data_IF_726737880091
#
_entry.id   IF_726737880091
#
_cell.length_a   1.000
_cell.length_b   1.000
_cell.length_c   1.000
_cell.angle_alpha   90.00
_cell.angle_beta   90.00
_cell.angle_gamma   90.00
#
_symmetry.space_group_name_H-M   'P 1'
#
loop_
_entity.id
_entity.type
_entity.pdbx_description
1 polymer ?
#
# COMPACT_ATOMS: atom_id res chain seq x y z
N UNK A 1 15.66 0.82 12.00
CA UNK A 1 14.76 0.53 10.60
C UNK A 1 13.16 -0.18 11.97
N UNK A 2 12.31 0.68 11.63
CA UNK A 2 11.11 0.74 12.30
C UNK A 2 10.20 -0.94 11.24
N UNK A 3 9.92 -1.78 11.68
CA UNK A 3 9.42 -2.68 11.24
C UNK A 3 8.20 -2.21 10.75
N UNK A 4 7.11 -2.68 9.96
CA UNK A 4 5.62 -2.26 9.23
C UNK A 4 4.85 -3.36 10.60
N UNK A 5 5.02 -4.24 10.55
CA UNK A 5 4.08 -5.12 11.38
C UNK A 5 4.25 -4.67 13.07
N UNK A 6 5.54 -4.25 13.63
CA UNK A 6 5.12 -3.51 14.55
C UNK A 6 4.47 -2.12 14.25
N UNK A 7 4.91 -1.07 13.45
CA UNK A 7 4.05 0.16 12.76
C UNK A 7 2.30 0.01 13.16
N UNK A 8 2.21 -1.07 11.98
CA UNK A 8 0.67 -1.51 12.19
C UNK A 8 -0.11 -2.15 13.24
N UNK A 9 0.70 -2.88 14.02
CA UNK A 9 0.03 -3.32 15.62
C UNK A 9 -0.10 -2.21 16.89
N UNK A 10 0.73 -0.84 16.59
CA UNK A 10 0.82 -0.31 17.48
C UNK A 10 -0.14 1.02 17.21
N UNK A 11 -0.78 1.00 15.32
CA UNK A 11 -2.09 1.67 15.11
C UNK A 11 -1.57 2.84 14.39
N UNK A 12 -0.31 3.22 14.20
CA UNK A 12 0.34 3.99 13.37
C UNK A 12 -0.26 4.11 11.92
N UNK A 13 -0.80 5.39 11.67
CA UNK A 13 -1.25 5.87 10.18
C UNK A 13 -0.70 6.32 9.73
N UNK A 14 -0.89 6.46 8.34
CA UNK A 14 -0.14 7.20 6.97
C UNK A 14 -1.04 8.04 6.54
N UNK A 15 -0.65 8.58 5.42
CA UNK A 15 -1.29 10.06 4.98
C UNK A 15 -1.30 9.92 3.34
N UNK A 16 -2.06 10.46 2.54
CA UNK A 16 -2.03 10.60 1.09
C UNK A 16 -2.49 12.11 0.59
N UNK A 17 -1.15 12.28 -0.40
CA UNK A 17 -1.67 13.85 -1.27
C UNK A 17 -1.56 13.64 -2.65
N UNK A 18 -2.64 13.82 -3.19
CA UNK A 18 -2.69 13.44 -4.38
C UNK A 18 -2.53 11.96 -4.95
N UNK A 19 -1.78 12.10 -5.64
CA UNK A 19 -1.76 10.64 -6.22
C UNK A 19 -0.55 9.95 -5.43
N UNK A 20 0.33 10.25 -4.13
CA UNK A 20 1.17 9.69 -3.27
C UNK A 20 0.67 9.47 -1.95
N UNK A 21 1.14 8.74 -1.74
CA UNK A 21 0.75 7.26 -0.35
C UNK A 21 2.28 7.64 0.12
N UNK A 22 2.14 7.86 1.59
CA UNK A 22 3.41 7.90 2.61
C UNK A 22 3.08 6.82 3.31
N UNK A 23 3.77 5.57 3.75
CA UNK A 23 3.60 5.31 4.90
C UNK A 23 4.24 5.51 5.65
N UNK A 24 4.27 4.76 6.95
CA UNK A 24 5.08 5.27 8.51
C UNK A 24 6.43 4.09 8.62
N UNK A 25 6.41 3.73 7.78
CA UNK A 25 7.89 2.53 7.80
C UNK A 25 8.15 2.21 6.01
N UNK A 26 9.16 1.16 6.97
CA UNK A 26 9.71 0.79 5.50
C UNK A 26 9.39 -0.59 4.78
N UNK A 27 9.62 -1.12 3.68
CA UNK A 27 9.18 -2.23 3.37
C UNK A 27 9.84 -2.98 2.34
N UNK A 28 9.96 -3.83 1.86
CA UNK A 28 10.15 -4.66 0.24
C UNK A 28 8.75 -4.23 -0.27
N UNK A 29 9.08 -4.07 -1.42
CA UNK A 29 7.63 -3.76 -1.87
C UNK A 29 7.60 -5.19 -3.10
N UNK A 30 7.00 -6.03 -3.03
CA UNK A 30 6.89 -7.44 -4.43
C UNK A 30 5.70 -7.18 -5.32
N UNK A 31 4.57 -6.42 -5.08
CA UNK A 31 3.56 -6.00 -6.43
C UNK A 31 2.61 -4.85 -5.47
N UNK A 32 1.69 -4.13 -5.93
CA UNK A 32 1.09 -3.24 -5.32
C UNK A 32 -0.25 -3.70 -6.46
N UNK A 33 -1.75 -3.46 -5.46
CA UNK A 33 -2.46 -3.94 -6.21
C UNK A 33 -3.86 -2.40 -5.62
N UNK A 34 -4.48 -1.78 -6.84
CA UNK A 34 -4.72 -0.48 -6.48
C UNK A 34 -6.79 -1.02 -7.15
N UNK A 35 -7.32 -0.77 -6.61
CA UNK A 35 -8.67 -0.83 -6.96
C UNK A 35 -9.90 -0.17 -6.37
N UNK A 36 -11.05 -0.54 -6.81
CA UNK A 36 -12.47 -0.12 -6.44
C UNK A 36 -12.74 -1.96 -5.90
N UNK A 37 -12.87 -1.75 -4.45
CA UNK A 37 -13.87 -3.16 -4.15
C UNK A 37 -12.90 -4.14 -4.63
N UNK A 38 -12.38 -5.54 -4.03
CA UNK A 38 -11.92 -6.53 -4.62
C UNK A 38 -13.33 -7.01 -5.00
N UNK A 39 -14.01 -7.05 -5.89
CA UNK A 39 -15.38 -8.31 -6.01
C UNK A 39 -14.89 -8.89 -7.13
N UNK A 40 -15.48 -10.35 -7.55
CA UNK A 40 -15.38 -11.24 -8.67
C UNK A 40 -15.60 -10.60 -9.85
N UNK A 41 -16.03 -8.97 -9.74
CA UNK A 41 -16.46 -8.74 -10.99
C UNK A 41 -16.12 -7.93 -11.49
N UNK A 42 -14.75 -7.08 -10.85
CA UNK A 42 -14.00 -6.16 -10.82
C UNK A 42 -12.34 -6.60 -10.10
N UNK A 43 -11.67 -6.98 -11.03
CA UNK A 43 -10.05 -6.99 -11.36
C UNK A 43 -9.31 -6.08 -10.93
N UNK A 44 -8.61 -5.43 -9.73
CA UNK A 44 -7.85 -4.45 -9.61
C UNK A 44 -6.77 -3.90 -10.51
N UNK A 45 -6.23 -2.93 -10.60
CA UNK A 45 -5.36 -3.11 -11.42
C UNK A 45 -3.67 -3.59 -10.17
N UNK A 46 -3.21 -4.26 -11.02
CA UNK A 46 -2.14 -5.32 -10.79
C UNK A 46 -0.59 -4.51 -11.01
N UNK A 47 0.67 -4.08 -10.17
CA UNK A 47 1.48 -3.03 -10.37
C UNK A 47 2.83 -4.41 -10.05
N UNK A 48 3.07 -5.52 -10.41
CA UNK A 48 4.13 -5.84 -10.32
C UNK A 48 5.84 -5.17 -11.33
N UNK A 49 6.01 -4.58 -12.07
CA UNK A 49 7.02 -3.87 -12.43
C UNK A 49 7.02 -2.78 -12.04
N UNK A 50 7.98 -2.79 -10.37
CA UNK A 50 8.27 -1.00 -9.72
C UNK A 50 9.36 -0.66 -10.03
N UNK A 51 9.60 -0.65 -11.71
CA UNK A 51 10.86 -0.08 -12.24
C UNK A 51 10.08 0.46 -13.21
N UNK A 52 9.04 0.54 -13.24
CA UNK A 52 8.49 1.36 -14.57
C UNK A 52 8.14 2.68 -14.20
N UNK A 53 8.75 3.53 -14.52
CA UNK A 53 8.82 4.71 -13.48
C UNK A 53 7.91 5.51 -13.82
N UNK A 54 6.93 5.63 -15.31
CA UNK A 54 5.38 5.96 -15.80
C UNK A 54 4.81 5.47 -14.92
N UNK A 55 4.58 4.74 -14.24
CA UNK A 55 3.36 3.95 -13.55
C UNK A 55 3.90 4.09 -12.29
N UNK A 56 4.66 3.93 -11.63
CA UNK A 56 5.44 4.58 -9.74
C UNK A 56 6.38 4.67 -9.65
N UNK A 57 6.18 5.56 -8.81
CA UNK A 57 7.46 6.29 -7.89
C UNK A 57 7.84 5.61 -6.83
N UNK A 58 8.67 4.98 -6.09
CA UNK A 58 9.05 4.57 -4.93
C UNK A 58 10.19 5.33 -4.14
N UNK A 59 9.70 6.15 -3.20
CA UNK A 59 11.14 7.13 -2.64
C UNK A 59 11.21 6.24 -0.86
N UNK A 60 12.21 6.20 -0.48
CA UNK A 60 12.44 6.28 0.93
C UNK A 60 13.26 7.38 1.25
N UNK A 61 12.13 7.85 2.60
CA UNK A 61 12.63 8.81 3.59
C UNK A 61 13.73 8.39 5.03
N UNK A 62 13.98 8.83 5.53
CA UNK A 62 14.57 8.69 6.98
C UNK A 62 13.50 7.90 8.17
N UNK A 63 12.64 7.97 7.90
CA UNK A 63 11.46 6.95 8.53
C UNK A 63 10.16 6.76 7.88
N UNK A 64 9.82 6.81 6.52
CA UNK A 64 8.81 6.59 5.63
C UNK A 64 9.42 6.23 4.23
N UNK A 65 8.25 5.43 3.76
CA UNK A 65 8.29 4.99 2.33
C UNK A 65 7.42 5.96 1.64
N UNK A 66 7.13 6.15 0.94
CA UNK A 66 7.00 7.39 -0.27
C UNK A 66 6.64 6.59 -1.75
N UNK A 67 4.85 6.05 -2.38
CA UNK A 67 4.27 5.81 -3.12
C UNK A 67 4.00 6.71 -3.71
N UNK A 68 4.72 7.09 -5.66
CA UNK A 68 3.86 8.20 -6.25
C UNK A 68 3.20 7.68 -7.35
N UNK A 69 1.62 7.07 -7.77
CA UNK A 69 1.15 6.66 -8.14
C UNK A 69 0.91 7.32 -9.63
N UNK A 70 1.81 7.12 -10.43
CA UNK A 70 1.85 8.42 -11.76
C UNK A 70 0.21 8.53 -12.37
N UNK A 71 -0.02 7.00 -12.70
CA UNK A 71 -1.09 7.06 -13.68
C UNK A 71 -2.54 7.36 -12.70
N UNK A 72 -2.41 7.50 -11.68
CA UNK A 72 -3.88 7.94 -10.69
C UNK A 72 -3.68 9.49 -10.74
N UNK A 73 -4.81 10.17 -10.16
CA UNK A 73 -4.90 11.93 -10.38
C UNK A 73 -4.77 11.83 -9.01
N UNK A 74 -5.90 11.67 -7.83
CA UNK A 74 -6.26 11.91 -6.51
C UNK A 74 -6.62 10.50 -6.18
N UNK A 75 -5.71 9.88 -5.27
CA UNK A 75 -6.11 8.54 -4.63
C UNK A 75 -7.26 8.33 -3.54
N UNK A 76 -7.35 9.82 -2.69
CA UNK A 76 -8.31 9.63 -2.13
C UNK A 76 -9.57 10.19 -2.65
N UNK A 77 -9.60 11.14 -3.43
CA UNK A 77 -11.18 11.46 -4.36
C UNK A 77 -11.43 10.10 -4.74
N UNK A 78 -10.27 9.49 -5.51
CA UNK A 78 -10.80 7.87 -6.36
C UNK A 78 -11.19 6.77 -5.65
N UNK A 79 -10.31 6.51 -4.42
CA UNK A 79 -10.76 5.69 -3.43
C UNK A 79 -11.20 5.47 -1.78
N UNK A 80 -11.05 6.86 -1.63
CA UNK A 80 -12.36 7.12 -0.22
C UNK A 80 -13.16 6.85 -0.27
N UNK A 81 -14.18 7.19 0.85
CA UNK A 81 -15.41 7.00 1.05
C UNK A 81 -15.83 5.21 0.72
N UNK A 82 -14.46 4.76 1.63
CA UNK A 82 -14.44 3.14 0.94
C UNK A 82 -14.85 2.79 -0.10
N UNK A 83 -14.14 3.39 -1.34
CA UNK A 83 -15.07 3.32 -2.26
C UNK A 83 -13.64 2.33 -3.19
N UNK A 84 -12.33 2.01 -1.99
CA UNK A 84 -11.42 0.89 -2.36
C UNK A 84 -10.47 1.03 -1.88
N UNK A 85 -9.55 0.65 -1.93
CA UNK A 85 -7.98 0.16 -1.02
C UNK A 85 -6.77 0.11 -2.24
N UNK A 86 -5.85 -0.38 -1.34
CA UNK A 86 -4.84 -0.32 -2.13
C UNK A 86 -4.11 -1.82 -1.24
N UNK A 87 -3.86 -2.75 -1.64
CA UNK A 87 -3.01 -4.01 -0.96
C UNK A 87 -1.53 -4.13 -1.66
N UNK A 88 -0.25 -3.81 -0.83
CA UNK A 88 1.00 -3.85 -0.82
C UNK A 88 1.38 -5.66 -0.62
N UNK A 89 1.82 -6.11 -1.21
CA UNK A 89 2.46 -7.34 -1.45
C UNK A 89 3.81 -7.27 -0.80
N UNK A 90 4.09 -7.10 0.39
CA UNK A 90 5.40 -6.53 1.26
C UNK A 90 6.30 -7.61 2.07
N UNK A 91 7.34 -7.73 2.45
CA UNK A 91 8.30 -8.16 2.70
C UNK A 91 8.94 -7.05 3.70
N UNK A 92 9.24 -7.49 5.08
CA UNK A 92 9.96 -6.49 5.92
C UNK A 92 10.91 -5.89 5.39
N UNK A 93 11.77 -4.94 6.04
CA UNK A 93 13.21 -4.33 5.31
C UNK A 93 14.17 -4.67 5.59
N UNK A 94 14.93 -5.47 4.48
CA UNK A 94 16.08 -6.67 4.59
C UNK A 94 15.99 -8.15 5.06
N UNK A 95 14.76 -8.46 4.87
CA UNK A 95 14.36 -9.99 4.50
C UNK A 95 14.36 -10.27 3.31
N UNK A 96 14.13 -11.55 3.66
CA UNK A 96 14.41 -12.44 2.26
C UNK A 96 12.86 -12.64 1.61
N UNK A 97 12.75 -12.01 0.43
CA UNK A 97 11.62 -11.45 -0.43
C UNK A 97 10.88 -13.11 -1.12
N UNK A 98 11.91 -14.17 -0.83
CA UNK A 98 11.46 -15.38 -1.44
C UNK A 98 11.38 -16.27 -0.81
N UNK A 99 11.35 -16.05 0.66
CA UNK A 99 10.19 -17.02 2.10
C UNK A 99 9.38 -16.64 1.52
N UNK A 100 8.03 -17.57 1.86
CA UNK A 100 6.79 -17.26 2.02
C UNK A 100 6.49 -16.69 3.06
N UNK A 101 7.09 -17.09 4.32
CA UNK A 101 6.54 -16.91 5.73
C UNK A 101 6.99 -15.17 6.36
N UNK A 102 7.90 -14.80 5.70
CA UNK A 102 8.56 -13.64 5.41
C UNK A 102 7.07 -12.48 4.69
N UNK A 103 6.72 -12.84 3.36
CA UNK A 103 5.74 -11.99 2.71
C UNK A 103 4.54 -12.08 3.51
N UNK A 104 4.41 -10.39 3.66
CA UNK A 104 2.66 -10.79 4.27
C UNK A 104 1.74 -9.37 3.24
N UNK A 105 0.98 -9.59 2.59
CA UNK A 105 0.01 -8.76 2.37
C UNK A 105 -0.77 -7.42 3.01
N UNK A 106 -0.32 -6.43 3.20
CA UNK A 106 -0.71 -4.36 3.73
C UNK A 106 -2.11 -4.09 3.21
N UNK A 107 -3.25 -3.95 3.36
CA UNK A 107 -4.59 -3.00 2.89
C UNK A 107 -4.57 -1.91 3.91
N UNK A 108 -4.23 -0.98 2.59
CA UNK A 108 -4.16 0.27 2.83
C UNK A 108 -5.74 1.13 2.91
N UNK A 109 -6.30 1.34 3.38
CA UNK A 109 -7.52 2.13 3.70
C UNK A 109 -7.15 3.66 3.57
N UNK A 110 -8.17 4.22 2.77
CA UNK A 110 -8.41 5.81 2.67
C UNK A 110 -9.65 6.53 3.60
N UNK A 111 -8.90 7.09 4.95
CA UNK A 111 -10.41 7.89 5.54
C UNK A 111 -11.22 8.65 4.91
N UNK A 112 -11.90 9.23 5.37
CA UNK A 112 -13.15 10.07 4.75
C UNK A 112 -12.46 11.15 5.43
N UNK A 113 -12.63 12.26 4.02
CA UNK A 113 -12.12 13.97 5.12
C UNK A 113 -10.37 14.08 5.33
N UNK A 114 -10.46 13.15 6.33
CA UNK A 114 -8.74 13.03 6.71
C UNK A 114 -8.00 12.66 5.71
N UNK A 115 -6.87 12.85 5.08
CA UNK A 115 -5.94 12.41 4.26
C UNK A 115 -5.37 11.64 4.79
N UNK A 116 -6.06 10.79 6.28
CA UNK A 116 -5.17 9.72 6.95
C UNK A 116 -5.68 8.53 6.69
N UNK A 117 -4.65 7.29 6.54
CA UNK A 117 -4.51 5.86 5.89
C UNK A 117 -4.80 4.58 7.01
N UNK A 118 -5.77 4.49 7.07
CA UNK A 118 -5.58 2.86 7.79
C UNK A 118 -4.43 1.49 7.55
N UNK A 119 -4.57 0.95 8.11
CA UNK A 119 -3.61 -0.31 7.34
C UNK A 119 -4.12 -1.55 8.31
N UNK A 120 -4.13 -2.68 7.50
CA UNK A 120 -4.23 -3.57 8.26
C UNK A 120 -3.20 -4.51 7.26
N UNK A 121 -2.39 -6.05 8.27
CA UNK A 121 -2.00 -7.19 7.74
C UNK A 121 -3.08 -8.20 7.08
N UNK A 122 -3.36 -8.27 6.14
CA UNK A 122 -3.72 -9.30 5.50
C UNK A 122 -3.78 -10.74 5.13
N UNK A 123 -4.28 -12.07 5.39
CA UNK A 123 -3.64 -13.40 4.84
C UNK A 123 -3.93 -13.64 3.32
N UNK A 124 -5.57 -13.14 3.05
CA UNK A 124 -5.79 -13.15 1.29
C UNK A 124 -5.93 -12.12 0.83
N UNK A 125 -5.31 -11.50 -0.21
CA UNK A 125 -6.08 -10.39 -0.62
C UNK A 125 -7.47 -10.33 -0.87
N UNK A 126 -7.73 -11.54 -1.63
CA UNK A 126 -9.41 -12.25 -1.80
C UNK A 126 -10.44 -12.54 -1.68
N UNK A 127 -9.89 -12.23 0.07
CA UNK A 127 -10.83 -12.09 0.92
C UNK A 127 -11.59 -10.50 1.98
N UNK A 128 -11.03 -9.38 0.43
CA UNK A 128 -11.30 -8.47 1.09
C UNK A 128 -12.48 -7.38 0.14
#
# INVERSE_FOLDING_TARGET
MKSFAASIRNGETGFSVHNSVFLPFHCEIISIWIGKEMSLLSVPDEITDLLDTEVIGIREGESYTNLVFRKWGDLARELGNHKGHIILHAAEKGEDIFKDENRQYIKIGFHDHRKELSFEIVNDPFEL
#
